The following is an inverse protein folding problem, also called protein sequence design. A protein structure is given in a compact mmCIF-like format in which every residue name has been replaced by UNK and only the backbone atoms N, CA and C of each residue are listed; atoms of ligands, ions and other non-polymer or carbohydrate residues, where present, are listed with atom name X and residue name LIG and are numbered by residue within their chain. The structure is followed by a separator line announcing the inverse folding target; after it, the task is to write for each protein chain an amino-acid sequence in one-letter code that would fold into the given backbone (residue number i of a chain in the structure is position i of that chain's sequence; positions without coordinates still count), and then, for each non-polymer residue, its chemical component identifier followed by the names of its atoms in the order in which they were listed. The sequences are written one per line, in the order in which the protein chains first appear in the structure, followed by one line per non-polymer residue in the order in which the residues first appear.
data_IF_899889433418
#
_entry.id   IF_899889433418
#
_cell.length_a   1.000
_cell.length_b   1.000
_cell.length_c   1.000
_cell.angle_alpha   90.00
_cell.angle_beta   90.00
_cell.angle_gamma   90.00
#
_symmetry.space_group_name_H-M   'P 1'
#
loop_
_entity.id
_entity.type
_entity.pdbx_description
1 polymer ?
#
# COMPACT_ATOMS: atom_id res chain seq x y z
N UNK A 1 14.79 -12.43 5.48
CA UNK A 1 13.39 -12.93 5.38
C UNK A 1 12.78 -11.92 5.13
N UNK A 2 11.26 -12.47 4.28
CA UNK A 2 10.13 -11.51 3.42
C UNK A 2 8.84 -11.23 4.72
N UNK A 3 8.73 -9.79 4.67
CA UNK A 3 7.91 -9.43 5.47
C UNK A 3 6.53 -9.82 5.39
N UNK A 4 6.35 -10.31 3.98
CA UNK A 4 4.65 -11.18 3.72
C UNK A 4 4.87 -11.65 2.05
N UNK A 5 4.02 -12.60 2.06
CA UNK A 5 3.64 -13.10 0.94
C UNK A 5 2.51 -12.93 0.43
N UNK A 6 1.94 -12.29 -0.35
CA UNK A 6 0.68 -12.44 -0.83
C UNK A 6 0.05 -10.79 -0.78
N UNK A 7 -1.20 -10.87 0.03
CA UNK A 7 -2.22 -9.93 -0.28
C UNK A 7 -1.61 -9.01 1.04
N UNK A 8 -1.52 -7.39 0.91
CA UNK A 8 -1.09 -6.11 1.90
C UNK A 8 -2.09 -5.56 1.48
N UNK A 9 -3.21 -5.22 2.44
CA UNK A 9 -4.04 -3.82 2.02
C UNK A 9 -3.54 -2.68 2.30
N UNK A 10 -3.27 -1.81 1.35
CA UNK A 10 -3.09 -0.19 1.78
C UNK A 10 -4.71 0.44 1.90
N UNK A 11 -4.67 0.38 3.72
CA UNK A 11 -5.98 0.47 4.75
C UNK A 11 -6.19 2.12 4.49
N UNK A 12 -7.25 2.17 4.20
CA UNK A 12 -7.92 3.65 4.31
C UNK A 12 -8.36 3.97 6.14
N UNK A 13 -8.06 5.47 5.95
CA UNK A 13 -8.48 5.67 7.50
C UNK A 13 -10.00 6.20 7.50
N UNK A 14 -10.70 5.56 8.43
CA UNK A 14 -12.32 6.05 8.39
C UNK A 14 -12.07 7.70 9.35
N UNK A 15 -12.82 8.77 8.74
CA UNK A 15 -13.33 9.90 9.82
C UNK A 15 -14.96 10.23 10.23
N UNK A 16 -14.97 10.70 11.36
CA UNK A 16 -15.86 11.02 11.85
C UNK A 16 -16.63 12.61 11.10
N UNK A 17 -18.24 13.09 11.30
CA UNK A 17 -18.30 14.08 10.88
C UNK A 17 -17.62 15.70 10.60
N UNK A 18 -17.20 15.26 12.14
CA UNK A 18 -16.14 16.62 12.50
C UNK A 18 -14.97 16.09 12.10
N UNK A 19 -14.66 15.45 10.75
CA UNK A 19 -13.18 15.18 10.38
C UNK A 19 -12.25 14.43 11.71
N UNK A 20 -12.66 14.13 12.63
CA UNK A 20 -11.41 13.46 13.50
C UNK A 20 -11.78 11.69 13.13
N UNK A 21 -10.61 11.32 13.50
CA UNK A 21 -10.67 9.83 13.39
C UNK A 21 -11.57 8.92 13.98
N UNK A 22 -12.13 8.11 13.09
CA UNK A 22 -13.70 7.07 13.70
C UNK A 22 -12.49 5.78 13.88
N UNK A 23 -12.04 5.42 14.66
CA UNK A 23 -11.65 4.60 15.50
C UNK A 23 -12.21 2.91 15.91
N UNK A 24 -13.64 3.15 15.92
CA UNK A 24 -14.58 2.16 15.82
C UNK A 24 -14.47 1.28 14.89
N UNK A 25 -14.87 2.31 13.54
CA UNK A 25 -15.04 2.05 12.10
C UNK A 25 -13.24 1.11 11.55
N UNK A 26 -12.46 1.83 12.06
CA UNK A 26 -11.12 1.54 12.17
C UNK A 26 -10.97 0.40 12.62
N UNK A 27 -11.18 -0.43 13.64
CA UNK A 27 -11.17 -1.83 14.36
C UNK A 27 -11.95 -2.59 13.54
N UNK A 28 -13.14 -2.27 12.66
CA UNK A 28 -14.19 -2.96 12.12
C UNK A 28 -13.49 -3.16 10.82
N UNK A 29 -12.73 -2.28 10.37
CA UNK A 29 -11.97 -2.48 9.03
C UNK A 29 -10.67 -3.61 9.28
N UNK A 30 -10.20 -3.14 9.81
CA UNK A 30 -8.91 -4.23 10.64
C UNK A 30 -9.70 -5.62 10.55
N UNK A 31 -10.33 -5.79 11.67
CA UNK A 31 -11.14 -7.52 11.62
C UNK A 31 -11.55 -7.91 10.35
N UNK A 32 -12.15 -6.87 9.36
CA UNK A 32 -12.73 -7.65 8.15
C UNK A 32 -11.39 -7.51 6.65
N UNK A 33 -9.97 -7.10 7.28
CA UNK A 33 -8.94 -7.75 6.86
C UNK A 33 -8.66 -8.96 6.56
N UNK A 34 -8.78 -9.23 8.30
CA UNK A 34 -7.82 -10.44 9.00
C UNK A 34 -8.93 -11.79 8.75
N UNK A 35 -10.37 -10.89 8.31
CA UNK A 35 -11.25 -12.11 8.00
C UNK A 35 -11.55 -12.67 6.59
N UNK A 36 -11.23 -11.62 5.91
CA UNK A 36 -10.96 -11.80 4.21
C UNK A 36 -9.37 -12.47 4.54
N UNK A 37 -8.57 -12.95 4.77
CA UNK A 37 -7.57 -13.48 4.52
C UNK A 37 -6.40 -12.50 3.76
N UNK A 38 -6.25 -11.43 4.06
CA UNK A 38 -5.55 -10.59 3.95
C UNK A 38 -4.02 -11.38 4.62
N UNK A 39 -2.86 -10.73 3.92
CA UNK A 39 -2.00 -11.27 4.55
C UNK A 39 -0.95 -10.21 5.51
N UNK A 40 -1.13 -8.60 4.96
CA UNK A 40 -0.92 -7.69 6.28
C UNK A 40 -1.24 -6.63 5.56
N UNK A 41 -1.32 -5.66 6.63
CA UNK A 41 -1.95 -4.23 7.05
C UNK A 41 -0.83 -3.37 6.64
N UNK A 42 -1.05 -2.15 5.55
CA UNK A 42 -0.38 -1.10 5.30
C UNK A 42 -1.27 -0.22 5.84
N UNK A 43 -0.75 0.59 7.14
CA UNK A 43 -1.77 1.53 7.93
C UNK A 43 -0.77 2.53 7.65
N UNK A 44 -1.69 4.40 7.21
CA UNK A 44 -0.67 5.60 7.05
C UNK A 44 0.15 5.18 6.05
N UNK A 45 -0.42 4.41 4.87
CA UNK A 45 0.12 4.37 3.10
C UNK A 45 -0.70 5.36 2.76
N UNK A 46 -0.66 6.25 1.27
CA UNK A 46 -1.01 7.28 0.62
C UNK A 46 -2.81 6.73 1.19
N UNK A 47 -3.13 5.74 0.67
CA UNK A 47 -4.79 5.40 1.08
C UNK A 47 -5.47 5.59 2.16
N UNK A 48 -4.60 5.85 2.93
CA UNK A 48 -4.74 6.20 4.81
C UNK A 48 -4.87 7.69 4.56
N UNK A 49 -4.72 8.87 3.83
CA UNK A 49 -4.76 10.17 3.73
C UNK A 49 -3.54 10.37 4.86
N UNK A 50 -2.34 10.31 5.19
CA UNK A 50 -1.62 10.75 6.32
C UNK A 50 -1.56 12.23 5.66
N UNK A 51 -1.25 12.34 4.98
CA UNK A 51 -0.99 13.90 4.22
C UNK A 51 -1.67 15.09 5.11
N UNK A 52 -2.95 14.65 5.33
CA UNK A 52 -3.90 15.48 6.27
C UNK A 52 -4.32 15.38 7.69
N UNK A 53 -2.95 14.40 7.92
CA UNK A 53 -3.08 13.37 9.60
C UNK A 53 -2.20 14.60 10.62
N UNK A 54 -2.39 14.48 11.82
CA UNK A 54 -1.36 15.02 12.51
C UNK A 54 -0.22 13.96 13.09
N UNK A 55 0.47 14.13 13.62
CA UNK A 55 1.72 13.30 13.87
C UNK A 55 1.04 12.82 14.94
N UNK A 56 -0.08 12.99 16.11
CA UNK A 56 -0.38 12.53 17.29
C UNK A 56 -1.69 11.62 16.66
N UNK A 57 -2.49 11.71 15.69
CA UNK A 57 -3.29 11.18 15.05
C UNK A 57 -2.73 9.67 13.95
N UNK A 58 -1.43 10.33 13.36
CA UNK A 58 -1.05 8.72 12.79
C UNK A 58 -0.46 7.97 13.70
N UNK A 59 0.21 8.25 14.96
CA UNK A 59 0.81 7.24 15.68
C UNK A 59 -0.80 6.60 16.62
N UNK A 60 -1.71 7.55 16.55
CA UNK A 60 -2.64 6.95 17.69
C UNK A 60 -3.41 5.63 16.25
N UNK A 61 -3.68 6.58 15.17
CA UNK A 61 -3.96 5.32 14.06
C UNK A 61 -3.11 3.98 13.78
N UNK A 62 -1.74 4.18 14.12
CA UNK A 62 -0.94 2.97 14.13
C UNK A 62 -1.22 1.98 15.36
N UNK A 63 -0.98 2.79 16.47
CA UNK A 63 -1.38 2.02 17.84
C UNK A 63 -2.34 0.89 17.72
N UNK A 64 -3.50 1.73 17.08
CA UNK A 64 -4.84 1.37 17.46
C UNK A 64 -5.23 -0.22 16.18
N UNK A 65 -4.51 -0.11 14.88
CA UNK A 65 -4.25 -1.11 13.98
C UNK A 65 -3.42 -2.32 14.66
N UNK A 66 -2.49 -1.85 15.32
CA UNK A 66 -1.68 -2.94 15.74
C UNK A 66 -1.94 -3.55 16.70
N UNK A 67 -2.94 -2.82 17.76
CA UNK A 67 -3.82 -3.27 18.68
C UNK A 67 -4.84 -4.16 18.28
N UNK A 68 -5.36 -3.73 17.18
CA UNK A 68 -6.70 -4.77 16.65
C UNK A 68 -5.90 -5.95 15.98
N UNK A 69 -5.34 -5.54 15.00
CA UNK A 69 -4.44 -6.64 14.50
C UNK A 69 -4.00 -8.09 15.56
N UNK A 70 -3.50 -7.67 16.58
CA UNK A 70 -2.94 -8.25 17.93
C UNK A 70 -1.99 -9.24 17.40
N UNK A 71 -1.01 -8.88 16.46
CA UNK A 71 -0.15 -10.16 16.02
C UNK A 71 -0.44 -11.30 15.06
N UNK A 72 -2.14 -11.20 14.34
CA UNK A 72 -2.10 -11.98 13.42
C UNK A 72 -1.89 -12.07 12.00
N UNK A 73 -1.80 -10.34 11.40
CA UNK A 73 -0.71 -10.74 10.42
C UNK A 73 0.28 -9.20 11.02
N UNK A 74 1.25 -9.31 9.49
CA UNK A 74 1.94 -8.00 10.21
C UNK A 74 1.33 -7.21 9.25
N UNK A 75 2.26 -6.09 10.53
CA UNK A 75 1.34 -4.54 10.24
C UNK A 75 2.69 -3.52 9.92
N UNK A 76 2.51 -2.77 9.06
CA UNK A 76 3.79 -2.39 8.13
C UNK A 76 3.52 -0.41 8.09
N UNK A 77 3.88 0.30 8.58
CA UNK A 77 3.72 1.76 8.56
C UNK A 77 3.96 2.74 7.58
N UNK A 78 3.36 3.09 7.00
CA UNK A 78 3.79 4.46 6.14
C UNK A 78 4.48 5.53 6.76
N UNK A 79 5.60 5.80 7.05
CA UNK A 79 6.73 6.95 7.72
C UNK A 79 7.07 7.61 6.59
N UNK A 80 7.41 7.48 5.20
CA UNK A 80 7.73 8.20 4.27
C UNK A 80 7.28 9.77 4.13
N UNK A 81 8.19 10.41 4.22
CA UNK A 81 8.25 12.43 3.64
C UNK A 81 9.42 12.53 2.84
N UNK A 82 9.33 13.64 2.86
CA UNK A 82 10.52 14.10 1.59
C UNK A 82 11.39 14.94 2.17
N UNK A 83 11.29 15.45 3.69
CA UNK A 83 12.55 15.52 4.92
C UNK A 83 13.25 14.03 5.21
N UNK A 84 14.52 14.00 5.04
CA UNK A 84 15.07 12.55 5.50
C UNK A 84 15.05 12.43 7.19
N UNK A 85 15.14 13.42 7.73
CA UNK A 85 14.97 13.87 9.06
C UNK A 85 13.94 13.82 9.49
N UNK A 86 12.76 13.71 9.12
CA UNK A 86 11.20 13.45 9.49
C UNK A 86 10.82 12.41 9.53
N UNK A 87 11.13 11.58 8.32
CA UNK A 87 11.50 10.29 8.31
C UNK A 87 12.07 9.30 9.37
N UNK A 88 13.16 9.78 9.37
CA UNK A 88 13.65 9.00 10.90
C UNK A 88 13.07 9.32 12.55
N UNK A 89 12.77 10.67 12.46
CA UNK A 89 11.98 10.66 13.65
C UNK A 89 10.79 10.34 14.07
N UNK A 90 9.64 10.37 12.87
CA UNK A 90 8.59 9.82 12.65
C UNK A 90 8.59 8.49 12.61
N UNK A 91 9.79 7.36 11.75
CA UNK A 91 9.61 6.01 11.98
C UNK A 91 10.54 5.63 13.35
N UNK A 92 11.51 5.98 13.92
CA UNK A 92 11.42 5.94 15.71
C UNK A 92 10.66 6.04 16.67
N UNK A 93 9.76 6.91 16.50
CA UNK A 93 8.66 6.73 17.12
C UNK A 93 7.39 5.46 16.80
N UNK A 94 7.44 5.27 15.57
CA UNK A 94 6.33 4.25 14.76
C UNK A 94 7.01 3.03 15.11
N UNK A 95 8.40 3.11 15.76
CA UNK A 95 8.83 1.67 15.77
C UNK A 95 8.50 1.15 17.14
N UNK A 96 8.35 1.95 18.08
CA UNK A 96 8.02 1.91 19.65
C UNK A 96 6.23 1.37 19.26
N UNK A 97 5.58 1.51 18.80
CA UNK A 97 4.47 1.09 18.66
C UNK A 97 4.12 -0.42 18.44
N UNK A 98 5.22 -0.52 17.89
CA UNK A 98 5.62 -2.06 17.63
C UNK A 98 4.87 -3.10 16.20
N UNK A 99 4.87 -2.27 15.35
CA UNK A 99 4.62 -2.65 14.00
C UNK A 99 5.78 -3.50 13.74
N UNK A 100 5.56 -4.43 12.25
CA UNK A 100 6.59 -4.91 12.41
C UNK A 100 7.35 -4.81 11.06
N UNK A 101 6.90 -3.38 10.28
CA UNK A 101 7.95 -3.09 9.01
C UNK A 101 7.41 -1.78 8.85
N UNK A 102 8.04 -0.81 7.70
CA UNK A 102 8.05 0.30 7.42
C UNK A 102 7.77 0.21 5.97
N UNK A 103 6.75 1.11 5.56
CA UNK A 103 6.85 1.80 4.63
C UNK A 103 7.17 3.16 4.08
N UNK A 104 8.32 3.48 2.96
CA UNK A 104 8.93 4.29 2.89
C UNK A 104 8.90 4.88 1.33
N UNK A 105 7.85 5.97 1.32
CA UNK A 105 7.37 6.34 0.06
C UNK A 105 9.16 7.40 -0.59
N UNK A 106 9.21 6.99 -1.84
CA UNK A 106 9.97 8.33 -2.22
C UNK A 106 10.10 9.94 -2.24
N UNK A 107 11.10 10.36 -1.58
CA UNK A 107 10.81 12.38 -1.36
C UNK A 107 10.03 12.54 -3.06
N UNK A 108 9.15 12.99 -2.16
CA UNK A 108 8.29 14.22 -3.82
C UNK A 108 8.47 15.87 -3.30
N UNK A 109 8.44 15.94 -4.37
CA UNK A 109 8.31 17.62 -4.70
C UNK A 109 9.42 18.34 -4.74
N UNK A 110 10.23 17.98 -3.82
CA UNK A 110 11.96 18.42 -4.05
C UNK A 110 12.66 17.41 -5.07
N UNK A 111 12.37 16.45 -5.13
CA UNK A 111 13.07 15.56 -6.25
C UNK A 111 14.22 15.22 -6.07
N UNK A 112 14.65 14.31 -5.52
CA UNK A 112 15.94 13.63 -5.14
C UNK A 112 16.38 12.96 -6.57
N UNK A 113 18.09 13.62 -6.74
CA UNK A 113 18.79 12.72 -7.21
C UNK A 113 19.15 11.27 -6.98
N UNK A 114 19.66 10.11 -7.83
CA UNK A 114 20.35 9.03 -7.41
C UNK A 114 20.37 9.23 -6.30
N UNK A 115 21.75 9.42 -6.17
CA UNK A 115 22.52 9.73 -4.98
C UNK A 115 21.54 9.97 -3.77
N UNK A 116 21.07 11.17 -4.47
CA UNK A 116 20.41 12.06 -3.24
C UNK A 116 19.29 10.45 -2.45
N UNK A 117 18.29 9.79 -3.55
CA UNK A 117 17.54 8.74 -2.57
C UNK A 117 18.84 7.87 -2.15
N UNK A 118 19.54 7.23 -2.46
CA UNK A 118 20.56 6.38 -2.12
C UNK A 118 20.80 6.69 -0.32
N UNK A 119 21.03 8.09 -0.33
CA UNK A 119 21.68 8.63 0.92
C UNK A 119 20.33 8.71 1.69
N UNK A 120 19.07 9.17 1.06
CA UNK A 120 18.21 9.22 2.13
C UNK A 120 17.45 7.79 2.60
N UNK A 121 17.70 6.88 1.90
CA UNK A 121 17.34 5.38 2.16
C UNK A 121 18.31 4.90 3.13
N UNK A 122 19.64 5.10 2.60
CA UNK A 122 21.12 4.91 3.40
C UNK A 122 20.73 5.01 5.24
N UNK A 123 20.53 6.78 5.25
CA UNK A 123 20.02 7.31 6.82
C UNK A 123 19.35 6.60 7.52
N UNK A 124 17.87 6.55 7.12
CA UNK A 124 16.79 6.14 7.45
C UNK A 124 17.28 4.16 7.76
N UNK A 125 18.00 3.99 6.91
CA UNK A 125 18.19 2.29 7.58
C UNK A 125 19.42 2.15 8.48
N UNK A 126 19.83 2.89 8.63
CA UNK A 126 21.01 3.28 9.30
C UNK A 126 20.57 4.09 11.01
N UNK A 127 19.11 4.41 11.19
CA UNK A 127 18.57 4.83 11.93
C UNK A 127 17.29 3.98 12.78
N UNK A 128 16.94 3.35 11.93
CA UNK A 128 16.24 2.19 12.64
C UNK A 128 16.47 0.70 12.48
N UNK A 129 15.68 0.32 13.72
CA UNK A 129 15.87 -1.75 13.62
C UNK A 129 15.10 -2.39 12.95
N UNK A 130 13.48 -1.89 12.14
CA UNK A 130 12.93 -2.35 11.67
C UNK A 130 12.86 -2.53 10.08
N UNK A 131 12.64 -3.73 9.68
CA UNK A 131 12.27 -3.88 7.86
C UNK A 131 11.63 -3.12 7.51
N UNK A 132 12.13 -2.22 6.18
CA UNK A 132 12.01 -1.46 5.03
C UNK A 132 11.28 -1.60 3.95
N UNK A 133 10.01 -1.58 3.57
CA UNK A 133 9.94 -1.79 1.91
C UNK A 133 9.80 -0.26 1.44
N UNK A 134 10.82 -0.19 0.89
CA UNK A 134 10.38 1.71 -0.03
C UNK A 134 9.40 1.37 -1.05
N UNK A 135 9.02 2.77 -1.25
CA UNK A 135 8.06 2.67 -2.08
C UNK A 135 7.92 3.52 -3.49
N UNK A 136 7.69 2.46 -4.40
CA UNK A 136 8.55 3.81 -5.59
C UNK A 136 6.68 4.25 -6.61
N UNK A 137 6.59 5.55 -6.87
CA UNK A 137 5.22 6.38 -7.52
C UNK A 137 5.92 7.50 -7.96
N UNK A 138 5.86 7.38 -8.95
CA UNK A 138 6.41 8.74 -9.86
C UNK A 138 5.53 9.45 -10.39
N UNK A 139 4.21 8.89 -10.51
CA UNK A 139 3.24 9.52 -10.76
C UNK A 139 2.78 10.28 -9.71
N UNK A 140 3.18 10.10 -7.96
CA UNK A 140 2.72 10.92 -7.14
C UNK A 140 3.80 11.69 -6.65
N UNK A 141 5.06 11.36 -6.46
CA UNK A 141 6.35 11.99 -6.32
C UNK A 141 6.69 12.56 -7.16
N UNK A 142 6.76 12.78 -8.16
CA UNK A 142 7.53 13.06 -9.12
C UNK A 142 9.50 13.09 -9.26
N UNK A 143 9.41 11.51 -8.65
CA UNK A 143 10.70 10.93 -8.72
C UNK A 143 10.70 9.67 -8.77
N UNK A 144 11.45 8.85 -9.29
CA UNK A 144 11.38 7.29 -9.74
C UNK A 144 13.15 7.02 -9.42
N UNK A 145 13.00 5.79 -8.04
CA UNK A 145 13.77 5.38 -7.75
C UNK A 145 14.48 4.07 -8.87
N UNK A 146 15.38 4.40 -9.66
CA UNK A 146 15.91 3.48 -10.86
C UNK A 146 16.29 2.04 -10.29
N UNK A 147 16.03 1.15 -11.16
CA UNK A 147 16.73 -0.37 -10.47
C UNK A 147 18.06 -0.06 -10.14
N UNK A 148 19.04 0.25 -10.38
CA UNK A 148 20.54 0.48 -9.72
C UNK A 148 20.60 0.62 -8.41
N UNK A 149 19.67 1.75 -8.30
CA UNK A 149 19.74 2.59 -6.73
C UNK A 149 19.15 1.53 -5.62
N UNK A 150 17.81 0.94 -6.42
CA UNK A 150 16.94 0.22 -5.50
C UNK A 150 17.84 -1.15 -5.07
N UNK A 151 18.53 -1.97 -6.22
CA UNK A 151 18.94 -3.17 -5.74
C UNK A 151 19.85 -2.84 -5.06
N UNK A 152 20.84 -1.53 -5.37
CA UNK A 152 22.31 -1.53 -4.62
C UNK A 152 21.71 -1.20 -3.09
N UNK A 153 20.70 -0.37 -2.76
CA UNK A 153 20.50 -0.22 -1.24
C UNK A 153 19.59 -1.94 -0.98
N UNK A 154 19.09 -2.30 -1.26
CA UNK A 154 18.87 -3.99 -0.61
C UNK A 154 20.28 -5.11 -0.42
N UNK A 155 21.48 -4.81 -1.32
CA UNK A 155 22.48 -5.30 -0.81
C UNK A 155 23.49 -4.28 0.38
N UNK A 156 23.39 -3.08 0.41
CA UNK A 156 24.03 -2.45 0.86
C UNK A 156 23.60 -2.08 2.58
N UNK A 157 22.08 -2.93 2.64
CA UNK A 157 21.55 -2.96 3.95
C UNK A 157 20.63 -3.50 4.48
N UNK A 158 20.48 -4.51 5.10
CA UNK A 158 20.55 -5.93 5.58
C UNK A 158 18.23 -5.70 6.20
N UNK A 159 18.20 -4.34 6.10
CA UNK A 159 17.23 -3.84 6.91
C UNK A 159 15.99 -3.49 5.70
N UNK A 160 16.54 -3.23 4.57
CA UNK A 160 15.89 -2.52 3.09
C UNK A 160 15.79 -3.95 2.33
N UNK A 161 14.06 -4.51 2.82
CA UNK A 161 14.20 -6.09 2.16
C UNK A 161 13.28 -5.99 1.29
N UNK A 162 12.42 -4.68 1.00
CA UNK A 162 11.17 -5.21 -0.66
C UNK A 162 10.99 -3.68 -0.83
N UNK A 163 10.41 -3.71 -2.09
CA UNK A 163 9.87 -2.63 -3.08
C UNK A 163 8.56 -2.39 -3.04
N UNK A 164 7.81 -2.00 -2.83
CA UNK A 164 6.63 -1.35 -3.44
C UNK A 164 6.73 -0.74 -4.63
N UNK A 165 6.51 -1.45 -5.77
CA UNK A 165 6.56 -0.71 -7.53
C UNK A 165 5.42 -0.14 -7.56
N UNK A 166 5.14 0.90 -7.96
CA UNK A 166 4.01 1.63 -8.59
C UNK A 166 4.48 2.47 -9.68
N UNK A 167 5.53 2.45 -10.26
CA UNK A 167 5.45 3.10 -11.31
C UNK A 167 4.80 2.90 -12.75
N UNK A 168 4.14 1.85 -12.96
CA UNK A 168 3.26 1.27 -13.99
C UNK A 168 4.49 0.40 -15.17
N UNK A 169 6.00 0.52 -14.90
CA UNK A 169 6.75 0.05 -15.67
C UNK A 169 7.15 -1.51 -15.84
N UNK A 170 6.74 -2.11 -16.18
CA UNK A 170 7.15 -3.26 -16.61
C UNK A 170 8.30 -3.56 -16.45
N UNK A 171 9.41 -3.14 -17.67
CA UNK A 171 10.63 -3.56 -18.32
C UNK A 171 10.86 -2.98 -17.16
N UNK A 172 11.14 -1.58 -16.52
CA UNK A 172 11.58 -1.71 -15.03
C UNK A 172 11.40 -2.74 -13.96
N UNK A 173 10.39 -3.44 -13.92
CA UNK A 173 10.64 -4.09 -12.90
C UNK A 173 11.11 -5.63 -13.14
N UNK A 174 11.41 -5.95 -14.31
CA UNK A 174 12.29 -6.86 -15.14
C UNK A 174 13.43 -6.11 -14.79
N UNK A 175 14.56 -4.85 -14.80
CA UNK A 175 15.81 -5.03 -14.49
C UNK A 175 15.92 -4.79 -13.09
N UNK A 176 14.86 -4.62 -12.44
CA UNK A 176 14.83 -4.40 -10.91
C UNK A 176 15.33 -6.36 -10.67
N UNK A 177 14.47 -6.78 -10.77
CA UNK A 177 14.38 -8.39 -10.76
C UNK A 177 15.85 -8.58 -11.03
N UNK A 178 16.25 -8.71 -11.85
CA UNK A 178 17.45 -9.16 -12.80
C UNK A 178 18.60 -8.67 -11.66
N UNK A 179 18.94 -7.35 -11.34
CA UNK A 179 19.77 -6.87 -10.37
C UNK A 179 20.03 -7.29 -8.85
N UNK A 180 18.63 -7.17 -8.77
CA UNK A 180 18.37 -7.09 -7.11
C UNK A 180 18.39 -8.94 -6.74
N UNK A 181 18.15 -9.65 -7.86
CA UNK A 181 17.85 -11.08 -7.54
C UNK A 181 16.87 -11.80 -6.53
N UNK A 182 17.33 -11.62 -5.38
CA UNK A 182 16.48 -12.41 -4.19
C UNK A 182 16.76 -11.44 -2.95
N UNK A 183 17.85 -10.69 -3.04
CA UNK A 183 18.30 -9.78 -1.97
C UNK A 183 17.18 -8.37 -1.79
N UNK A 184 15.83 -8.70 -2.68
CA UNK A 184 14.95 -7.18 -2.28
C UNK A 184 13.44 -7.99 -2.58
N UNK A 185 12.45 -8.09 -2.34
CA UNK A 185 11.44 -8.26 -2.32
C UNK A 185 10.73 -7.43 -3.08
N UNK A 186 10.06 -7.92 -4.06
CA UNK A 186 9.10 -6.85 -4.83
C UNK A 186 7.92 -7.11 -5.03
N UNK A 187 6.43 -5.85 -4.40
CA UNK A 187 5.10 -5.91 -4.41
C UNK A 187 4.66 -5.26 -5.69
N UNK A 188 3.59 -5.16 -6.12
CA UNK A 188 2.96 -4.88 -7.24
C UNK A 188 2.23 -3.81 -6.41
N UNK A 189 2.57 -2.47 -6.53
CA UNK A 189 1.75 -0.81 -6.34
C UNK A 189 0.18 -0.80 -6.97
N UNK A 190 0.22 -1.42 -7.85
CA UNK A 190 -0.83 -1.26 -9.34
C UNK A 190 -1.48 -2.56 -8.95
N UNK A 191 -2.77 -2.39 -8.73
CA UNK A 191 -3.97 -3.99 -8.55
C UNK A 191 -4.32 -4.36 -10.01
N UNK A 192 -3.86 -3.62 -11.37
CA UNK A 192 -4.14 -3.82 -12.26
C UNK A 192 -2.65 -4.52 -12.98
N UNK A 193 -1.44 -4.72 -12.25
CA UNK A 193 -0.29 -5.23 -12.52
C UNK A 193 0.19 -6.31 -11.75
N UNK A 194 -1.04 -7.07 -11.04
CA UNK A 194 -0.29 -7.80 -9.81
C UNK A 194 -0.17 -9.29 -10.33
N UNK A 195 -0.19 -9.91 -11.85
CA UNK A 195 -0.39 -10.53 -12.09
C UNK A 195 0.90 -10.88 -13.44
N UNK A 196 1.56 -9.36 -14.05
CA UNK A 196 2.38 -9.33 -14.25
C UNK A 196 3.63 -9.09 -13.94
N UNK A 197 3.61 -8.77 -12.53
CA UNK A 197 4.58 -8.54 -11.29
C UNK A 197 4.93 -9.87 -10.81
N UNK A 198 4.28 -10.76 -10.38
CA UNK A 198 4.08 -11.89 -10.17
C UNK A 198 5.23 -12.42 -10.93
N UNK A 199 4.71 -12.29 -12.06
CA UNK A 199 5.49 -13.20 -13.56
C UNK A 199 6.83 -13.05 -13.78
N UNK A 200 7.45 -11.70 -12.79
CA UNK A 200 8.79 -11.44 -13.10
C UNK A 200 9.63 -11.80 -11.53
N UNK A 201 8.67 -12.44 -10.91
CA UNK A 201 9.60 -12.77 -9.15
C UNK A 201 8.89 -12.04 -8.16
N UNK A 202 7.78 -11.15 -8.52
CA UNK A 202 6.93 -10.67 -7.09
C UNK A 202 6.55 -11.46 -6.50
N UNK A 203 5.96 -10.94 -4.71
CA UNK A 203 5.91 -11.97 -4.12
C UNK A 203 4.40 -11.37 -3.46
N UNK A 204 3.91 -10.60 -4.02
CA UNK A 204 2.60 -10.18 -3.58
C UNK A 204 2.21 -8.40 -4.05
N UNK A 205 1.31 -7.79 -3.29
CA UNK A 205 0.70 -6.83 -3.73
C UNK A 205 0.57 -5.80 -2.52
N UNK A 206 0.67 -4.30 -2.58
CA UNK A 206 0.02 -3.53 -1.35
C UNK A 206 -1.03 -2.69 -2.20
N UNK A 207 -2.17 -3.61 -2.18
CA UNK A 207 -3.24 -3.35 -2.69
C UNK A 207 -4.26 -2.09 -2.24
N UNK A 208 -4.83 -1.49 -3.30
CA UNK A 208 -6.24 -0.70 -2.77
C UNK A 208 -7.57 -1.32 -3.29
N UNK A 209 -7.91 -2.02 -4.10
CA UNK A 209 -8.72 -3.21 -3.93
C UNK A 209 -9.17 -4.15 -3.02
N UNK A 210 -8.33 -4.67 -1.93
CA UNK A 210 -8.40 -5.15 -0.85
C UNK A 210 -8.67 -4.43 -0.29
N UNK A 211 -9.44 -3.13 0.11
CA UNK A 211 -10.23 -2.98 0.85
C UNK A 211 -11.67 -3.36 0.87
N UNK A 212 -12.17 -3.29 -0.46
CA UNK A 212 -13.33 -3.32 -0.54
C UNK A 212 -13.73 -5.08 -0.99
N UNK A 213 -12.48 -6.20 -1.68
CA UNK A 213 -12.16 -7.42 -1.88
C UNK A 213 -11.16 -8.02 -1.87
N UNK A 214 -11.31 -7.69 0.04
CA UNK A 214 -9.84 -8.61 0.58
C UNK A 214 -9.79 -10.01 -0.09
N UNK A 215 -10.26 -11.19 0.11
CA UNK A 215 -10.33 -12.24 -0.26
C UNK A 215 -9.73 -12.67 -1.80
N UNK A 216 -10.89 -11.75 -2.91
CA UNK A 216 -10.40 -11.80 -4.00
C UNK A 216 -8.71 -11.55 -4.12
N UNK A 217 -8.06 -10.71 -4.04
CA UNK A 217 -7.00 -10.05 -3.48
C UNK A 217 -5.91 -11.06 -3.29
N UNK A 218 -6.32 -11.88 -1.84
CA UNK A 218 -5.48 -12.76 -1.58
C UNK A 218 -5.37 -14.27 -2.43
N UNK A 219 -6.85 -14.50 -2.76
CA UNK A 219 -6.63 -15.55 -3.87
C UNK A 219 -6.06 -15.56 -5.31
N UNK A 220 -6.00 -14.62 -5.42
CA UNK A 220 -5.37 -13.74 -7.16
C UNK A 220 -3.72 -14.15 -6.90
N UNK A 221 -3.12 -14.08 -5.72
CA UNK A 221 -1.83 -13.54 -5.53
C UNK A 221 -1.64 -15.29 -4.97
N UNK A 222 -2.54 -15.88 -3.82
CA UNK A 222 -1.89 -17.12 -3.84
C UNK A 222 -2.18 -18.28 -4.46
N UNK A 223 -3.50 -18.15 -5.42
CA UNK A 223 -3.42 -18.62 -6.75
C UNK A 223 -2.41 -19.12 -7.61
N UNK A 224 -2.11 -17.67 -7.58
CA UNK A 224 -0.56 -17.34 -8.76
C UNK A 224 0.88 -17.95 -7.87
N UNK A 225 1.26 -17.93 -6.65
CA UNK A 225 2.39 -18.27 -5.86
C UNK A 225 1.84 -19.69 -6.01
N UNK A 226 0.89 -20.79 -5.74
CA UNK A 226 0.28 -21.79 -5.99
C UNK A 226 1.08 -22.66 -7.63
N UNK A 227 0.72 -21.64 -8.64
CA UNK A 227 1.31 -22.07 -9.99
C UNK A 227 -0.26 -22.43 -10.61
N UNK A 228 -1.34 -21.97 -10.00
CA UNK A 228 -2.44 -22.12 -10.69
C UNK A 228 -2.83 -20.74 -11.41
N UNK A 229 -1.73 -20.18 -12.76
CA UNK A 229 -1.88 -18.97 -13.03
C UNK A 229 -3.31 -18.63 -13.68
N UNK A 230 -3.81 -19.91 -14.53
CA UNK A 230 -5.42 -19.50 -15.06
C UNK A 230 -6.41 -19.05 -14.05
N UNK A 231 -6.37 -19.77 -12.70
CA UNK A 231 -7.13 -19.35 -12.26
C UNK A 231 -6.89 -17.43 -11.31
N UNK A 232 -5.45 -17.21 -11.03
CA UNK A 232 -4.83 -16.24 -10.75
C UNK A 232 -5.37 -14.89 -11.78
N UNK A 233 -5.82 -15.56 -13.09
CA UNK A 233 -5.87 -14.35 -14.07
C UNK A 233 -7.31 -14.46 -14.29
N UNK A 234 -7.79 -15.19 -14.36
CA UNK A 234 -9.33 -15.18 -14.08
C UNK A 234 -10.15 -14.22 -13.39
N UNK A 235 -9.39 -14.28 -11.92
CA UNK A 235 -9.61 -13.64 -10.96
C UNK A 235 -9.27 -11.66 -11.20
N UNK A 236 -8.07 -11.97 -11.84
CA UNK A 236 -7.20 -10.57 -12.41
C UNK A 236 -8.63 -9.54 -13.00
N UNK A 237 -8.72 -10.68 -14.24
CA UNK A 237 -9.90 -10.19 -15.12
C UNK A 237 -11.10 -9.81 -14.56
N UNK A 238 -11.34 -10.54 -13.84
CA UNK A 238 -12.66 -10.14 -13.48
C UNK A 238 -13.38 -9.03 -13.07
N UNK A 239 -12.01 -8.48 -12.19
CA UNK A 239 -11.84 -7.41 -10.83
C UNK A 239 -11.55 -6.27 -11.78
N UNK A 240 -11.24 -6.27 -13.07
CA UNK A 240 -10.41 -5.30 -14.04
C UNK A 240 -11.01 -4.31 -13.69
N UNK A 241 -12.65 -3.72 -14.64
CA UNK A 241 -13.15 -3.04 -14.04
C UNK A 241 -13.36 -2.63 -13.14
N UNK A 242 -13.41 -2.62 -11.78
CA UNK A 242 -13.57 -1.86 -10.47
C UNK A 242 -12.48 -1.96 -10.46
N UNK A 243 -11.13 -2.70 -10.59
CA UNK A 243 -9.55 -1.49 -10.34
C UNK A 243 -9.75 -0.45 -10.86
N UNK A 244 -9.77 -0.43 -12.57
CA UNK A 244 -10.11 1.18 -12.73
C UNK A 244 -10.73 1.77 -12.47
N UNK A 245 -12.31 1.24 -11.96
CA UNK A 245 -13.22 2.25 -11.46
C UNK A 245 -12.46 2.43 -9.86
N UNK A 246 -11.90 2.49 -8.86
CA UNK A 246 -11.07 2.83 -8.37
C UNK A 246 -10.15 3.58 -7.88
N UNK A 247 -9.44 3.66 -9.40
CA UNK A 247 -8.67 4.44 -9.81
C UNK A 247 -9.09 6.25 -10.94
N UNK A 248 -10.39 6.11 -11.18
CA UNK A 248 -11.00 7.21 -11.78
C UNK A 248 -11.13 8.25 -11.79
N UNK A 249 -10.62 8.82 -10.18
CA UNK A 249 -10.11 9.93 -9.37
C UNK A 249 -8.48 9.67 -8.75
N UNK A 250 -8.14 10.66 -8.13
CA UNK A 250 -7.29 10.57 -6.87
C UNK A 250 -7.69 9.44 -5.90
N UNK A 251 -6.59 8.50 -5.71
CA UNK A 251 -7.07 7.33 -4.64
C UNK A 251 -6.66 7.97 -3.23
N UNK A 252 -7.15 8.61 -2.48
CA UNK A 252 -8.63 7.14 -2.03
C UNK A 252 -10.05 7.66 -2.04
N UNK A 253 -9.85 8.63 -3.23
CA UNK A 253 -11.60 8.86 -3.14
C UNK A 253 -12.67 7.96 -3.80
N UNK A 254 -12.38 7.55 -4.74
CA UNK A 254 -13.27 6.09 -5.02
C UNK A 254 -13.26 5.15 -4.18
N UNK A 255 -12.16 4.58 -3.56
CA UNK A 255 -12.17 3.40 -2.55
C UNK A 255 -12.99 3.83 -1.26
N UNK A 256 -12.91 5.25 -0.65
CA UNK A 256 -14.14 6.03 0.82
C UNK A 256 -15.29 5.25 -0.18
N UNK A 257 -15.66 5.89 -1.84
CA UNK A 257 -16.82 5.78 -2.24
C UNK A 257 -17.24 4.33 -2.08
N UNK A 258 -16.76 3.33 -2.58
CA UNK A 258 -16.56 2.07 -2.49
C UNK A 258 -16.86 1.52 -1.52
N UNK A 259 -16.32 1.61 0.05
CA UNK A 259 -16.54 1.19 1.35
C UNK A 259 -18.74 1.62 1.52
N UNK A 260 -18.70 3.31 1.18
CA UNK A 260 -19.80 3.19 1.76
C UNK A 260 -21.03 2.79 0.99
N UNK A 261 -20.66 2.32 -0.58
CA UNK A 261 -21.61 1.58 -1.02
C UNK A 261 -21.71 0.02 -0.54
N UNK A 262 -20.95 -0.25 0.18
CA UNK A 262 -20.74 -1.51 0.66
C UNK A 262 -21.17 -1.49 2.13
N UNK A 263 -21.81 -0.57 2.59
CA UNK A 263 -22.75 -0.02 3.92
C UNK A 263 -21.49 -0.26 5.15
N UNK A 264 -20.25 0.54 4.91
CA UNK A 264 -19.05 1.18 6.07
C UNK A 264 -19.43 2.30 5.81
N UNK A 265 -19.91 2.55 7.04
CA UNK A 265 -19.66 4.07 7.46
C UNK A 265 -17.66 4.69 7.65
N UNK A 266 -17.02 5.26 6.61
CA UNK A 266 -16.18 5.62 6.51
C UNK A 266 -15.86 7.14 6.29
N UNK A 267 -16.96 7.80 6.57
CA UNK A 267 -16.99 8.90 6.83
C UNK A 267 -16.50 9.97 5.32
N UNK A 268 -16.43 11.47 5.47
CA UNK A 268 -15.40 12.04 4.30
C UNK A 268 -14.19 12.16 4.03
N UNK A 269 -13.45 13.02 3.30
CA UNK A 269 -12.46 13.12 2.83
C UNK A 269 -12.01 14.33 3.78
N UNK A 270 -10.97 14.74 3.67
CA UNK A 270 -10.09 15.79 4.53
C UNK A 270 -9.42 16.39 3.25
N UNK A 271 -9.69 18.05 3.19
CA UNK A 271 -9.04 18.71 2.10
C UNK A 271 -7.42 18.78 2.12
N UNK A 272 -7.13 18.33 0.94
CA UNK A 272 -7.66 19.47 -0.30
C UNK A 272 -8.73 18.13 -1.29
N UNK A 273 -8.58 16.56 -0.27
CA UNK A 273 -8.92 15.90 -1.43
C UNK A 273 -10.70 16.13 -0.83
N UNK A 274 -12.10 15.52 -1.95
CA UNK A 274 -13.46 16.11 -1.98
C UNK A 274 -14.04 14.66 -2.31
N UNK A 275 -15.56 14.63 -2.26
CA UNK A 275 -16.34 13.80 -2.63
C UNK A 275 -16.45 13.45 -3.96
N UNK A 276 -16.16 11.87 -4.33
CA UNK A 276 -16.06 11.51 -6.03
C UNK A 276 -17.19 12.34 -6.32
N UNK A 277 -17.20 12.60 -7.86
CA UNK A 277 -17.72 13.44 -8.88
C UNK A 277 -19.17 12.34 -8.96
N UNK A 278 -20.02 12.33 -9.08
CA UNK A 278 -21.48 11.73 -9.66
C UNK A 278 -21.73 10.79 -10.67
N UNK A 279 -20.40 11.37 -12.02
CA UNK A 279 -20.61 10.69 -12.91
C UNK A 279 -19.71 9.56 -12.30
N UNK A 280 -18.42 9.69 -12.26
CA UNK A 280 -17.60 8.71 -11.55
C UNK A 280 -18.58 7.49 -10.13
N UNK A 281 -19.10 8.41 -9.52
CA UNK A 281 -19.83 7.53 -8.26
C UNK A 281 -20.90 5.88 -9.48
N UNK A 282 -21.29 6.85 -9.68
CA UNK A 282 -22.58 6.00 -11.40
C UNK A 282 -21.21 4.88 -11.76
N UNK A 283 -20.60 5.35 -12.24
CA UNK A 283 -19.30 4.47 -12.68
C UNK A 283 -18.92 3.06 -11.59
N UNK A 284 -18.54 3.72 -10.99
CA UNK A 284 -18.08 2.76 -9.52
C UNK A 284 -19.21 2.34 -8.94
N UNK A 285 -20.28 2.19 -8.90
CA UNK A 285 -21.63 1.90 -8.91
C UNK A 285 -22.12 0.33 -9.55
N UNK A 286 -21.74 0.98 -10.39
CA UNK A 286 -22.03 -0.01 -12.19
C UNK A 286 -21.04 -1.04 -11.66
N UNK A 287 -19.77 -1.04 -11.78
CA UNK A 287 -18.76 -2.17 -11.39
C UNK A 287 -18.82 -3.01 -10.66
N UNK A 288 -19.29 -2.59 -9.59
CA UNK A 288 -19.50 -3.70 -8.29
C UNK A 288 -20.87 -4.03 -8.14
N UNK A 289 -22.02 -3.96 -8.89
CA UNK A 289 -23.14 -4.35 -9.07
C UNK A 289 -22.96 -5.72 -10.37
N UNK A 290 -22.17 -5.65 -11.59
CA UNK A 290 -21.73 -6.03 -12.56
C UNK A 290 -20.85 -7.61 -11.62
N UNK A 291 -20.42 -7.83 -10.65
CA UNK A 291 -19.60 -8.38 -9.64
C UNK A 291 -20.68 -9.36 -8.77
N UNK A 292 -21.99 -8.81 -8.81
CA UNK A 292 -22.94 -9.23 -8.21
C UNK A 292 -23.60 -10.75 -9.04
N UNK A 293 -23.58 -10.43 -10.37
CA UNK A 293 -24.49 -11.20 -10.96
C UNK A 293 -23.86 -11.96 -11.70
N UNK A 294 -22.23 -12.25 -11.61
CA UNK A 294 -21.69 -13.25 -12.22
C UNK A 294 -20.89 -14.35 -10.80
#
# INVERSE_FOLDING_TARGET
MSLFKGAGVALITPFNEDNSVNYGMLRTLVRRQIDGGTDAIIVCGTTGEPATMTEEEKLSVIKCVVDETAGQIPVIAGTGANCTQNVIDFSQKVEKLGVDGLLVVTPYYNKATQNGLYAHYAAIAGAVGLPIIMYNVPSRTGCNILPQTAARLGRDFENIVGIKEASGNISQVAKLKKLAGDDLDIYSGNDDQVIPILSLGGIGVISVLSNVMPAAVHDMVMEFLNGNIKSALDIQLKYLDLIEALFCEVNPIPVKAAMKLLGYDVGGLRLPLTELEDANCARLKESMESLKEN
#
